data_IF_570325485765
#
_entry.id   IF_570325485765
#
_cell.length_a   1.000
_cell.length_b   1.000
_cell.length_c   1.000
_cell.angle_alpha   90.00
_cell.angle_beta   90.00
_cell.angle_gamma   90.00
#
_symmetry.space_group_name_H-M   'P 1'
#
loop_
_entity.id
_entity.type
_entity.pdbx_description
1 polymer ?
#
# COMPACT_ATOMS: atom_id res chain seq x y z
N UNK A 1 -28.19 2.31 22.14
CA UNK A 1 -27.90 2.52 20.77
C UNK A 1 -27.81 1.57 19.73
N UNK A 2 -27.54 0.14 19.99
CA UNK A 2 -27.41 -0.63 18.80
C UNK A 2 -28.54 -0.62 18.14
N UNK A 3 -29.66 -0.68 18.40
CA UNK A 3 -31.31 -0.99 18.58
C UNK A 3 -32.02 -0.08 17.86
N UNK A 4 -31.03 1.35 17.76
CA UNK A 4 -32.06 2.39 17.51
C UNK A 4 -31.18 2.59 16.26
N UNK A 5 -29.85 2.86 15.83
CA UNK A 5 -29.34 2.68 14.65
C UNK A 5 -29.46 1.54 13.69
N UNK A 6 -29.86 0.04 14.14
CA UNK A 6 -30.63 -0.80 13.44
C UNK A 6 -32.23 -0.21 13.09
N UNK A 7 -33.32 0.71 13.71
CA UNK A 7 -33.77 1.04 13.17
C UNK A 7 -34.29 2.47 12.58
N UNK A 8 -32.61 2.86 12.30
CA UNK A 8 -32.54 3.86 11.51
C UNK A 8 -32.26 3.12 10.30
N UNK A 9 -31.19 2.13 10.08
CA UNK A 9 -31.07 1.55 8.84
C UNK A 9 -32.06 1.22 8.30
N UNK A 10 -33.16 0.26 9.13
CA UNK A 10 -34.02 -0.13 8.42
C UNK A 10 -35.05 0.67 7.68
N UNK A 11 -35.48 1.96 8.68
CA UNK A 11 -35.84 3.06 8.09
C UNK A 11 -35.23 3.67 6.46
N UNK A 12 -34.23 4.05 6.60
CA UNK A 12 -33.38 4.25 5.46
C UNK A 12 -33.60 3.26 4.67
N UNK A 13 -33.94 2.14 4.54
CA UNK A 13 -33.83 1.11 3.42
C UNK A 13 -35.19 0.97 3.19
N UNK A 14 -36.54 1.27 3.96
CA UNK A 14 -37.83 0.98 3.77
C UNK A 14 -38.17 1.86 2.81
N UNK A 15 -37.37 3.52 2.91
CA UNK A 15 -37.94 4.65 2.09
C UNK A 15 -37.05 5.13 1.16
N UNK A 16 -35.76 4.39 0.92
CA UNK A 16 -34.90 4.62 0.04
C UNK A 16 -33.77 6.28 -0.22
N UNK A 17 -34.32 6.93 1.01
CA UNK A 17 -33.49 8.23 1.69
C UNK A 17 -32.27 7.67 2.72
N UNK A 18 -31.00 8.53 1.56
CA UNK A 18 -30.10 8.48 2.53
C UNK A 18 -30.02 9.07 4.25
N UNK A 19 -29.05 8.73 4.77
CA UNK A 19 -28.91 9.15 6.09
C UNK A 19 -27.77 9.30 6.67
N UNK A 20 -27.65 10.77 7.54
CA UNK A 20 -26.56 10.92 8.39
C UNK A 20 -26.82 10.96 9.58
N UNK A 21 -25.72 10.62 10.71
CA UNK A 21 -26.30 10.88 11.91
C UNK A 21 -25.56 12.50 12.55
N UNK A 22 -26.72 13.41 12.08
CA UNK A 22 -26.21 14.88 11.94
C UNK A 22 -25.32 15.07 13.58
N UNK A 23 -25.56 14.65 14.18
CA UNK A 23 -25.00 14.84 16.00
C UNK A 23 -24.75 13.49 16.66
N UNK A 24 -24.07 12.46 17.41
CA UNK A 24 -23.43 11.91 18.32
C UNK A 24 -22.49 12.63 19.72
N UNK A 25 -23.02 12.17 20.54
CA UNK A 25 -21.90 12.26 21.45
C UNK A 25 -22.45 12.35 23.03
N UNK A 26 -22.07 11.97 24.14
CA UNK A 26 -22.68 12.07 24.96
C UNK A 26 -22.65 12.99 26.23
N UNK A 27 -23.88 12.85 27.01
CA UNK A 27 -23.84 14.09 28.02
C UNK A 27 -22.82 14.78 28.96
N UNK A 28 -22.85 16.11 29.37
CA UNK A 28 -21.16 16.63 29.68
C UNK A 28 -21.34 16.43 31.33
N UNK A 29 -22.86 15.59 31.49
CA UNK A 29 -22.61 14.90 33.15
C UNK A 29 -22.24 14.06 33.33
N UNK A 30 -22.01 13.10 32.36
CA UNK A 30 -20.97 11.67 31.80
C UNK A 30 -19.78 11.75 32.57
N UNK A 31 -19.11 11.11 33.35
CA UNK A 31 -17.83 11.16 33.12
C UNK A 31 -16.78 10.69 32.24
N UNK A 32 -15.32 11.26 32.24
CA UNK A 32 -14.65 11.10 30.67
C UNK A 32 -14.84 9.87 30.01
N UNK A 33 -13.85 8.86 30.90
CA UNK A 33 -14.22 7.35 30.84
C UNK A 33 -15.73 7.05 29.96
N UNK A 34 -16.56 7.34 30.70
CA UNK A 34 -18.22 6.88 30.07
C UNK A 34 -18.28 7.71 28.58
N UNK A 35 -17.43 8.77 28.92
CA UNK A 35 -18.04 9.50 26.94
C UNK A 35 -17.03 9.05 26.28
N UNK A 36 -16.01 8.53 26.50
CA UNK A 36 -15.08 7.85 25.63
C UNK A 36 -15.58 6.81 25.22
N UNK A 37 -16.17 5.72 26.01
CA UNK A 37 -16.93 4.97 25.85
C UNK A 37 -18.15 5.01 24.87
N UNK A 38 -19.00 5.55 25.07
CA UNK A 38 -20.44 6.40 24.26
C UNK A 38 -19.71 6.96 22.90
N UNK A 39 -18.65 7.24 23.01
CA UNK A 39 -18.83 7.64 21.41
C UNK A 39 -17.89 6.59 20.56
N UNK A 40 -17.23 5.48 21.40
CA UNK A 40 -16.68 4.23 20.86
C UNK A 40 -17.56 3.58 20.23
N UNK A 41 -18.89 3.06 21.07
CA UNK A 41 -19.76 2.69 20.84
C UNK A 41 -21.13 3.01 19.88
N UNK A 42 -21.03 4.59 19.66
CA UNK A 42 -21.43 5.35 18.82
C UNK A 42 -20.57 5.28 17.56
N UNK A 43 -19.57 5.43 17.36
CA UNK A 43 -18.91 5.09 16.21
C UNK A 43 -18.60 3.92 15.49
N UNK A 44 -18.88 2.87 16.16
CA UNK A 44 -18.79 1.59 16.13
C UNK A 44 -19.98 0.65 15.41
N UNK A 45 -21.21 1.72 15.76
CA UNK A 45 -22.51 1.41 15.36
C UNK A 45 -22.65 1.61 13.87
N UNK A 46 -22.46 2.91 13.87
CA UNK A 46 -22.61 3.74 12.75
C UNK A 46 -21.62 2.98 11.45
N UNK A 47 -20.30 2.88 11.93
CA UNK A 47 -19.33 2.27 10.73
C UNK A 47 -20.03 0.76 10.78
N UNK A 48 -20.51 0.07 11.29
CA UNK A 48 -20.98 -1.25 11.25
C UNK A 48 -22.67 -1.07 10.32
N UNK A 49 -23.30 0.02 10.37
CA UNK A 49 -23.76 -0.25 9.61
C UNK A 49 -24.17 0.84 8.16
N UNK A 50 -22.87 1.59 8.06
CA UNK A 50 -22.35 2.75 7.00
C UNK A 50 -22.90 3.50 7.08
N UNK A 51 -23.67 4.30 7.72
CA UNK A 51 -24.51 5.21 7.91
C UNK A 51 -23.14 6.02 8.67
N UNK A 52 -22.83 7.60 7.90
CA UNK A 52 -22.08 8.29 8.02
C UNK A 52 -22.44 8.89 9.20
N UNK A 53 -21.75 10.28 9.95
CA UNK A 53 -21.85 10.91 11.40
C UNK A 53 -21.10 11.54 12.01
N UNK A 54 -21.49 12.36 12.53
CA UNK A 54 -20.50 13.78 13.13
C UNK A 54 -20.30 13.71 14.48
N UNK A 55 -19.39 13.83 15.21
CA UNK A 55 -18.95 14.06 16.68
C UNK A 55 -19.59 15.41 17.09
N UNK A 56 -20.44 15.63 18.16
CA UNK A 56 -20.86 16.80 18.91
C UNK A 56 -20.19 17.05 20.11
N UNK A 57 -19.00 18.17 20.29
CA UNK A 57 -18.71 19.17 19.61
C UNK A 57 -17.45 19.46 19.76
N UNK A 58 -16.76 20.37 18.89
CA UNK A 58 -15.51 20.65 18.48
C UNK A 58 -14.76 21.44 20.48
N UNK A 59 -15.38 22.31 20.65
CA UNK A 59 -14.73 22.87 21.41
C UNK A 59 -15.75 24.22 22.33
N UNK A 60 -17.09 23.26 22.46
CA UNK A 60 -17.83 24.33 23.58
C UNK A 60 -17.94 23.99 24.93
N UNK A 61 -16.70 23.70 25.80
CA UNK A 61 -16.26 23.49 27.24
C UNK A 61 -17.40 22.23 27.83
N UNK A 62 -18.60 22.13 27.42
CA UNK A 62 -19.33 21.02 28.13
C UNK A 62 -19.17 19.12 27.41
N UNK A 63 -19.06 19.41 25.97
CA UNK A 63 -18.77 18.37 25.21
C UNK A 63 -17.83 18.00 24.14
N UNK A 64 -16.53 19.08 24.46
CA UNK A 64 -15.61 19.34 23.90
C UNK A 64 -14.25 18.15 23.48
N UNK A 65 -14.43 17.66 22.41
CA UNK A 65 -13.26 16.91 21.80
C UNK A 65 -11.71 17.83 21.63
N UNK A 66 -12.08 19.07 21.72
CA UNK A 66 -10.48 20.15 21.73
C UNK A 66 -10.71 21.40 22.68
N UNK A 67 -10.08 21.14 23.91
CA UNK A 67 -10.37 21.83 25.38
C UNK A 67 -9.44 23.15 25.03
N UNK A 68 -10.13 24.63 24.52
CA UNK A 68 -9.29 25.43 23.62
C UNK A 68 -8.78 26.29 25.11
N UNK A 69 -9.30 26.09 26.11
CA UNK A 69 -8.30 27.06 27.82
C UNK A 69 -7.15 26.22 27.71
N UNK A 70 -6.70 24.87 27.51
CA UNK A 70 -6.22 24.26 28.30
C UNK A 70 -4.59 23.78 26.85
N UNK A 71 -5.43 24.02 25.51
CA UNK A 71 -4.82 23.82 24.23
C UNK A 71 -5.18 22.07 24.53
N UNK A 72 -6.00 21.20 24.54
CA UNK A 72 -5.36 19.83 24.77
C UNK A 72 -6.31 19.35 24.25
N UNK A 73 -6.01 18.25 23.32
CA UNK A 73 -6.72 16.94 23.03
C UNK A 73 -7.90 16.20 24.33
N UNK A 74 -9.28 16.02 24.21
CA UNK A 74 -9.56 14.59 25.18
C UNK A 74 -9.64 13.50 24.47
N UNK A 75 -8.24 12.71 24.50
CA UNK A 75 -7.84 11.84 24.58
C UNK A 75 -8.62 10.91 24.35
N UNK A 76 -9.67 10.51 25.32
CA UNK A 76 -10.75 9.54 26.06
C UNK A 76 -11.92 9.76 24.60
N UNK A 77 -12.20 10.46 24.44
CA UNK A 77 -13.13 11.06 23.02
C UNK A 77 -12.31 10.74 21.88
N UNK A 78 -10.87 11.27 21.61
CA UNK A 78 -10.23 10.83 20.47
C UNK A 78 -10.40 9.20 19.83
N UNK A 79 -10.05 8.29 20.80
CA UNK A 79 -9.89 7.35 21.07
C UNK A 79 -10.89 6.51 20.93
N UNK A 80 -12.12 7.11 21.53
CA UNK A 80 -13.70 6.56 20.89
C UNK A 80 -14.04 7.09 19.86
N UNK A 81 -14.10 8.41 19.49
CA UNK A 81 -14.38 8.75 17.75
C UNK A 81 -13.63 8.05 16.75
N UNK A 82 -12.62 7.29 17.18
CA UNK A 82 -12.16 6.40 15.85
C UNK A 82 -11.37 7.57 14.50
N UNK A 83 -11.30 8.95 14.96
CA UNK A 83 -11.25 9.83 13.68
C UNK A 83 -10.24 9.31 12.60
N UNK A 84 -10.37 8.28 11.78
CA UNK A 84 -9.25 7.13 11.12
C UNK A 84 -8.94 6.58 12.20
N UNK A 85 -8.74 5.15 12.31
CA UNK A 85 -7.69 4.83 12.98
C UNK A 85 -6.23 4.75 12.60
N UNK A 86 -5.69 5.52 13.15
CA UNK A 86 -4.32 6.39 12.87
C UNK A 86 -3.05 5.20 12.88
N UNK A 87 -2.62 5.30 11.83
CA UNK A 87 -1.18 4.88 11.49
C UNK A 87 -0.46 4.92 13.30
N UNK A 88 -0.11 3.84 14.02
CA UNK A 88 0.48 3.91 14.84
C UNK A 88 2.11 4.18 14.32
N UNK A 89 2.08 5.94 14.82
CA UNK A 89 3.97 6.31 14.53
C UNK A 89 4.87 5.70 15.60
N UNK A 90 5.65 5.06 14.84
CA UNK A 90 6.84 4.19 15.92
C UNK A 90 8.20 5.43 15.77
N UNK A 91 8.03 6.13 14.59
CA UNK A 91 9.01 7.15 15.02
C UNK A 91 8.80 8.25 13.76
N UNK A 92 8.90 9.28 13.90
CA UNK A 92 8.81 10.40 13.02
C UNK A 92 9.40 11.93 13.90
N UNK A 93 10.41 12.25 13.50
CA UNK A 93 11.47 13.26 13.65
C UNK A 93 12.27 12.78 14.91
N UNK A 94 11.29 11.62 15.98
CA UNK A 94 11.72 11.60 17.23
C UNK A 94 11.10 10.31 17.34
N UNK A 95 11.39 9.60 18.20
CA UNK A 95 11.10 8.56 18.77
C UNK A 95 9.84 8.28 19.82
N UNK A 96 8.39 7.88 19.51
CA UNK A 96 7.43 7.92 20.60
C UNK A 96 8.00 7.78 22.34
N UNK A 97 7.75 8.36 22.97
CA UNK A 97 7.61 8.38 24.44
C UNK A 97 7.68 7.11 24.90
N UNK A 98 6.61 6.68 24.30
CA UNK A 98 5.76 5.23 24.64
C UNK A 98 7.13 4.24 24.42
N UNK A 99 7.78 3.75 23.10
CA UNK A 99 8.65 3.30 22.75
C UNK A 99 10.14 3.31 23.48
N UNK A 100 10.73 2.24 23.58
CA UNK A 100 11.99 2.41 23.96
C UNK A 100 13.03 1.78 22.64
N UNK A 101 14.71 2.13 22.64
CA UNK A 101 15.83 1.78 21.99
C UNK A 101 16.15 0.89 22.91
N UNK A 102 16.00 -0.21 22.08
CA UNK A 102 16.58 -2.05 22.62
C UNK A 102 17.44 -2.37 21.96
N UNK A 103 18.47 -1.84 21.86
CA UNK A 103 19.29 -1.80 20.08
C UNK A 103 20.91 -2.81 21.28
N UNK A 104 21.54 -3.66 20.94
CA UNK A 104 22.32 -4.90 21.50
C UNK A 104 23.49 -4.93 20.22
N UNK A 105 24.20 -5.78 21.16
CA UNK A 105 25.39 -5.81 19.86
C UNK A 105 26.27 -4.45 19.68
N UNK A 106 26.40 -3.71 20.71
CA UNK A 106 27.21 -2.11 20.18
C UNK A 106 26.45 -1.49 18.85
N UNK A 107 25.43 -1.64 18.40
CA UNK A 107 24.74 -1.02 17.71
C UNK A 107 24.42 0.38 18.45
N UNK A 108 24.74 1.57 17.64
CA UNK A 108 24.68 2.75 17.77
C UNK A 108 23.29 3.29 17.18
N UNK A 109 22.42 4.08 17.43
CA UNK A 109 21.41 4.95 17.11
C UNK A 109 21.41 6.61 17.43
N UNK A 110 21.02 7.62 16.71
CA UNK A 110 21.44 9.10 16.64
C UNK A 110 20.11 9.37 15.81
N UNK A 111 19.42 10.67 16.35
CA UNK A 111 19.16 11.26 15.54
C UNK A 111 20.02 12.10 14.35
N UNK A 112 19.45 12.03 13.17
CA UNK A 112 20.38 12.63 12.10
C UNK A 112 19.41 13.72 11.21
N UNK A 113 19.99 15.07 11.22
CA UNK A 113 19.65 15.74 10.35
C UNK A 113 20.56 15.96 9.03
N UNK A 114 21.22 15.51 8.37
CA UNK A 114 21.82 15.68 7.07
C UNK A 114 20.94 14.98 6.24
N UNK A 115 20.37 13.53 6.43
CA UNK A 115 19.82 12.82 5.80
C UNK A 115 18.58 12.27 6.45
N UNK A 116 17.23 13.30 5.83
CA UNK A 116 16.04 12.82 6.39
C UNK A 116 14.78 12.92 5.17
N UNK A 117 13.80 12.49 5.49
CA UNK A 117 12.84 12.21 3.99
C UNK A 117 11.71 13.37 4.60
N UNK A 118 11.71 13.44 5.76
CA UNK A 118 10.20 14.35 6.44
C UNK A 118 11.31 14.87 7.44
N UNK A 119 10.51 16.32 7.65
CA UNK A 119 10.90 17.17 9.09
C UNK A 119 12.27 17.23 9.24
N UNK A 120 12.73 17.31 10.63
CA UNK A 120 13.64 17.90 11.22
C UNK A 120 14.89 16.45 11.09
N UNK A 121 14.40 15.18 11.49
CA UNK A 121 15.70 14.55 11.89
C UNK A 121 15.01 13.01 10.92
N UNK A 122 15.89 12.19 10.66
CA UNK A 122 15.94 10.97 10.83
C UNK A 122 16.91 9.69 12.01
N UNK A 123 16.35 8.83 11.72
CA UNK A 123 17.09 8.05 12.63
C UNK A 123 18.35 7.20 11.80
N UNK A 124 19.26 7.73 12.57
CA UNK A 124 20.47 6.88 11.75
C UNK A 124 21.02 5.67 12.66
N UNK A 125 21.31 4.32 12.00
CA UNK A 125 21.43 2.96 12.66
C UNK A 125 22.73 3.08 12.52
N UNK A 126 23.68 2.04 13.07
CA UNK A 126 24.65 1.05 12.34
C UNK A 126 24.94 0.31 13.44
N UNK A 127 25.13 -0.16 12.55
CA UNK A 127 25.45 -2.23 12.92
C UNK A 127 26.82 -2.62 12.83
N UNK A 128 27.55 -3.12 13.66
CA UNK A 128 29.28 -3.10 13.57
C UNK A 128 29.19 -4.32 12.77
N UNK A 129 30.77 -4.02 12.44
CA UNK A 129 31.13 -5.06 11.27
C UNK A 129 31.44 -6.68 11.19
N UNK A 130 30.88 -7.00 12.93
CA UNK A 130 31.72 -8.46 13.74
C UNK A 130 30.80 -8.97 14.54
N UNK A 131 29.56 -8.66 14.10
CA UNK A 131 28.32 -9.22 14.78
C UNK A 131 27.08 -9.82 14.07
N UNK A 132 27.26 -10.58 13.05
CA UNK A 132 26.15 -11.03 11.97
C UNK A 132 25.36 -11.20 12.86
N UNK A 133 24.37 -10.90 14.11
CA UNK A 133 23.32 -10.71 14.75
C UNK A 133 22.88 -9.26 15.63
N UNK A 134 24.41 -8.65 15.26
CA UNK A 134 23.70 -7.32 15.69
C UNK A 134 22.29 -6.67 15.07
N UNK A 135 21.81 -5.95 15.80
CA UNK A 135 20.62 -5.30 15.43
C UNK A 135 19.44 -4.25 16.38
N UNK A 136 18.84 -3.20 15.56
CA UNK A 136 18.31 -2.08 16.73
C UNK A 136 16.94 -2.74 16.75
N UNK A 137 16.45 -2.14 17.68
CA UNK A 137 14.98 -2.64 18.14
C UNK A 137 13.92 -1.29 18.31
N UNK A 138 12.84 -1.01 18.09
CA UNK A 138 11.66 -0.47 18.94
C UNK A 138 11.09 -1.31 19.47
N UNK A 139 11.00 -1.00 20.68
CA UNK A 139 9.95 -2.35 21.43
C UNK A 139 9.60 -1.42 22.27
N UNK A 140 8.29 -1.66 22.58
CA UNK A 140 6.98 -0.74 23.90
C UNK A 140 7.73 -0.83 25.35
N UNK A 141 7.52 -0.28 25.68
CA UNK A 141 7.78 0.10 27.35
C UNK A 141 6.36 -0.08 28.40
N UNK A 142 6.64 -1.39 28.42
CA UNK A 142 5.81 -1.57 29.22
C UNK A 142 6.03 -1.03 30.79
N UNK A 143 7.07 -0.31 31.66
CA UNK A 143 6.86 0.61 32.07
C UNK A 143 6.51 1.69 33.04
N UNK A 144 5.87 2.33 31.65
CA UNK A 144 4.95 3.82 31.59
C UNK A 144 4.12 4.02 30.97
N UNK A 145 3.24 2.75 30.61
CA UNK A 145 2.19 2.50 29.73
C UNK A 145 1.25 1.14 29.62
N UNK A 146 0.18 1.63 30.44
CA UNK A 146 -0.67 0.13 31.47
C UNK A 146 -0.88 -0.51 29.92
N UNK A 147 -0.96 -0.56 28.61
CA UNK A 147 -1.45 -1.50 27.59
C UNK A 147 -1.11 -1.15 26.26
N UNK A 148 -0.37 -1.49 25.74
CA UNK A 148 -0.14 -1.81 24.20
C UNK A 148 -1.03 -2.11 23.64
N UNK A 149 -1.37 -1.15 22.59
CA UNK A 149 -2.57 -1.35 21.65
C UNK A 149 -2.16 -2.65 20.61
N UNK A 150 -3.90 -3.44 20.46
CA UNK A 150 -3.09 -4.61 19.99
C UNK A 150 -3.01 -4.40 18.19
N UNK A 151 -1.66 -5.41 17.84
CA UNK A 151 -1.60 -5.08 16.54
C UNK A 151 -2.51 -5.69 15.29
N UNK A 152 -3.64 -6.81 15.77
CA UNK A 152 -4.75 -7.14 15.16
C UNK A 152 -5.56 -6.18 14.12
N UNK A 153 -5.64 -5.16 13.94
CA UNK A 153 -6.09 -3.73 13.72
C UNK A 153 -4.95 -3.24 11.94
N UNK A 154 -3.66 -3.37 12.36
CA UNK A 154 -2.77 -3.29 11.07
C UNK A 154 -2.78 -4.30 10.29
N UNK A 155 -2.67 -3.65 8.88
CA UNK A 155 -2.33 -4.22 7.95
C UNK A 155 -0.78 -4.32 7.04
N UNK A 156 -0.23 -3.42 7.52
CA UNK A 156 1.30 -3.34 7.09
C UNK A 156 1.51 -2.53 8.15
N UNK A 157 3.15 -2.86 8.23
CA UNK A 157 4.29 -2.11 8.74
C UNK A 157 5.09 -1.06 7.45
N UNK A 158 5.16 -0.16 7.58
CA UNK A 158 5.39 1.17 6.57
C UNK A 158 6.80 1.59 7.19
N UNK A 159 7.70 1.68 6.35
CA UNK A 159 8.64 3.17 6.93
C UNK A 159 9.65 3.99 5.56
N UNK A 160 10.05 4.79 5.57
CA UNK A 160 11.19 5.23 4.65
C UNK A 160 12.32 4.58 4.96
N UNK A 161 13.49 4.46 3.78
CA UNK A 161 15.19 3.76 4.42
C UNK A 161 15.74 4.51 3.47
N UNK A 162 16.85 4.71 3.98
CA UNK A 162 17.85 5.49 3.06
C UNK A 162 19.53 4.34 3.50
N UNK A 163 19.71 3.58 2.46
CA UNK A 163 20.74 3.09 2.19
C UNK A 163 22.30 3.97 1.94
N UNK A 164 23.08 3.30 2.80
CA UNK A 164 24.51 3.77 2.36
C UNK A 164 25.38 2.55 1.43
N UNK A 165 26.59 2.93 1.01
CA UNK A 165 27.38 2.12 0.52
C UNK A 165 27.31 0.58 1.16
N UNK A 166 27.00 0.52 2.49
CA UNK A 166 27.61 -0.61 3.43
C UNK A 166 26.38 -0.57 4.10
N UNK A 167 25.22 -0.94 3.73
CA UNK A 167 23.63 -1.11 4.49
C UNK A 167 23.90 -2.69 4.50
N UNK A 168 23.71 -3.47 3.36
CA UNK A 168 23.81 -4.53 2.91
C UNK A 168 22.12 -5.18 2.79
N UNK A 169 22.11 -6.57 3.39
CA UNK A 169 20.51 -6.89 3.62
C UNK A 169 19.98 -6.84 4.77
N UNK A 170 18.82 -5.98 5.13
CA UNK A 170 18.69 -6.62 6.64
C UNK A 170 17.59 -7.39 6.34
N UNK A 171 17.13 -7.74 8.06
CA UNK A 171 15.85 -8.31 8.14
C UNK A 171 14.99 -7.64 9.06
N UNK A 172 13.48 -7.65 8.86
CA UNK A 172 12.87 -7.09 9.60
C UNK A 172 12.11 -8.46 9.90
N UNK A 173 11.82 -8.33 11.25
CA UNK A 173 10.96 -9.10 12.26
C UNK A 173 10.38 -8.47 13.14
N UNK A 174 9.01 -8.70 13.15
CA UNK A 174 8.26 -8.53 14.82
C UNK A 174 7.89 -9.72 15.68
N UNK A 175 8.77 -9.80 16.54
CA UNK A 175 8.96 -10.46 17.89
C UNK A 175 6.94 -10.05 18.46
N UNK A 176 6.57 -10.75 19.28
CA UNK A 176 5.72 -11.22 20.18
C UNK A 176 5.92 -11.15 21.80
N UNK A 177 5.73 -10.45 22.93
CA UNK A 177 5.61 -10.96 23.82
C UNK A 177 4.61 -11.68 24.32
N UNK A 178 5.09 -12.65 25.35
CA UNK A 178 3.45 -13.51 25.60
C UNK A 178 4.10 -14.16 27.00
N UNK A 179 3.39 -14.84 27.72
CA UNK A 179 3.67 -15.06 28.84
C UNK A 179 3.64 -16.98 28.58
N UNK A 180 5.04 -17.47 29.54
CA UNK A 180 5.15 -18.71 29.42
C UNK A 180 4.42 -19.38 30.08
N UNK A 181 4.18 -20.84 30.59
CA UNK A 181 3.53 -21.98 31.32
C UNK A 181 3.01 -21.24 32.99
N UNK A 182 4.35 -20.30 33.40
CA UNK A 182 4.26 -20.28 34.72
C UNK A 182 3.41 -18.98 34.65
N UNK A 183 3.26 -18.16 33.76
CA UNK A 183 2.93 -16.74 33.79
C UNK A 183 4.17 -15.34 33.61
N UNK A 184 5.18 -16.03 32.89
CA UNK A 184 6.41 -15.23 33.45
C UNK A 184 6.44 -14.46 31.92
N UNK A 185 6.27 -12.92 31.26
CA UNK A 185 7.11 -12.65 30.36
C UNK A 185 8.04 -13.11 29.32
N UNK A 186 7.68 -13.59 28.02
CA UNK A 186 8.39 -14.47 27.49
C UNK A 186 8.76 -13.60 26.12
N UNK A 187 9.75 -13.52 25.36
CA UNK A 187 9.52 -13.24 23.90
C UNK A 187 9.32 -14.62 23.06
N UNK A 188 8.34 -14.36 22.37
CA UNK A 188 8.03 -15.12 21.24
C UNK A 188 8.81 -14.77 20.30
N UNK A 189 9.46 -15.71 19.51
CA UNK A 189 10.11 -15.57 18.09
C UNK A 189 9.31 -14.93 17.16
N UNK A 190 9.68 -14.47 15.87
CA UNK A 190 8.71 -14.14 15.01
C UNK A 190 8.85 -15.23 14.17
N UNK A 191 7.52 -15.75 14.10
CA UNK A 191 7.43 -16.37 12.83
C UNK A 191 7.80 -16.46 11.25
N UNK A 192 7.74 -14.97 10.50
CA UNK A 192 8.77 -14.75 9.97
C UNK A 192 9.16 -13.57 9.56
N UNK A 193 10.11 -13.74 8.99
CA UNK A 193 11.02 -12.72 8.66
C UNK A 193 10.91 -12.24 7.25
N UNK A 194 11.09 -10.71 7.02
CA UNK A 194 11.53 -10.26 5.69
C UNK A 194 12.50 -9.39 5.48
N UNK A 195 13.58 -10.04 4.34
CA UNK A 195 14.54 -9.64 4.00
C UNK A 195 14.35 -8.35 2.97
N UNK A 196 14.93 -7.34 3.31
CA UNK A 196 15.24 -6.00 2.25
C UNK A 196 16.33 -5.56 2.13
N UNK A 197 17.06 -4.67 1.12
CA UNK A 197 18.04 -4.60 0.28
C UNK A 197 17.70 -2.99 0.22
N UNK A 198 18.42 -1.76 1.12
CA UNK A 198 17.76 -0.67 0.93
C UNK A 198 18.85 -0.24 -0.34
N UNK A 199 18.05 1.02 -1.11
CA UNK A 199 18.95 1.27 -1.95
C UNK A 199 20.20 2.52 -1.79
N UNK A 200 20.99 1.99 -2.07
CA UNK A 200 22.50 3.10 -1.48
C UNK A 200 21.90 4.37 -2.24
N UNK A 201 22.27 5.50 -1.03
CA UNK A 201 22.09 6.99 -1.70
C UNK A 201 20.72 7.57 -2.05
N UNK A 202 19.90 6.53 -2.27
CA UNK A 202 18.48 7.48 -2.18
C UNK A 202 17.24 6.63 -1.27
N UNK A 203 16.41 7.35 -0.88
CA UNK A 203 15.15 7.10 0.05
C UNK A 203 13.99 6.29 -0.52
N UNK A 204 13.71 5.01 -0.17
CA UNK A 204 12.89 4.51 -0.45
C UNK A 204 11.72 3.69 0.40
N UNK A 205 10.37 3.63 0.07
CA UNK A 205 9.63 3.61 1.11
C UNK A 205 9.46 1.89 1.30
N UNK A 206 9.58 1.41 2.09
CA UNK A 206 9.28 -0.02 2.06
C UNK A 206 7.84 -0.06 3.06
N UNK A 207 6.69 -0.85 2.74
CA UNK A 207 5.66 -1.60 2.77
C UNK A 207 5.66 -2.86 2.97
N UNK A 208 5.56 -3.38 4.36
CA UNK A 208 5.87 -4.65 4.96
C UNK A 208 3.89 -5.56 4.93
N UNK A 209 3.25 -6.20 4.31
CA UNK A 209 1.86 -6.72 4.75
C UNK A 209 2.14 -7.24 6.32
N UNK A 210 1.35 -7.16 7.02
CA UNK A 210 1.21 -7.53 8.43
C UNK A 210 1.53 -9.44 8.28
N UNK A 211 1.02 -9.83 7.06
CA UNK A 211 0.88 -11.25 6.66
C UNK A 211 2.36 -11.95 6.44
N UNK A 212 3.29 -11.10 5.67
CA UNK A 212 4.48 -11.27 5.69
C UNK A 212 5.45 -11.22 7.08
N UNK A 213 5.09 -10.76 8.24
CA UNK A 213 5.38 -11.03 9.24
C UNK A 213 4.95 -11.45 10.38
N UNK A 214 3.88 -12.81 9.63
CA UNK A 214 3.38 -13.58 10.31
C UNK A 214 2.09 -13.24 11.48
N UNK A 215 1.22 -11.90 10.62
CA UNK A 215 0.20 -11.57 11.38
C UNK A 215 0.16 -11.49 12.70
N UNK A 216 1.33 -11.03 13.35
CA UNK A 216 0.92 -10.50 14.92
C UNK A 216 -0.10 -10.04 15.53
N UNK A 217 -0.75 -10.38 16.80
CA UNK A 217 -2.07 -10.26 17.28
C UNK A 217 -1.92 -9.41 18.40
N UNK A 218 -0.80 -10.06 18.93
CA UNK A 218 -0.37 -9.32 20.54
C UNK A 218 0.18 -7.86 20.98
N UNK A 219 -0.74 -7.60 21.89
CA UNK A 219 0.00 -5.78 22.03
C UNK A 219 1.23 -5.42 22.09
N UNK A 220 1.96 -6.51 22.57
CA UNK A 220 3.29 -5.88 23.23
C UNK A 220 4.41 -7.06 22.54
N UNK A 221 4.98 -5.64 21.30
CA UNK A 221 5.63 -6.05 20.23
C UNK A 221 7.35 -5.69 20.15
N UNK A 222 7.94 -6.49 19.44
CA UNK A 222 9.27 -5.93 19.07
C UNK A 222 9.49 -5.95 17.69
N UNK A 223 9.71 -4.62 17.12
CA UNK A 223 10.36 -4.50 15.78
C UNK A 223 11.50 -4.13 15.56
N UNK A 224 11.77 -5.11 14.83
CA UNK A 224 13.28 -5.49 14.85
C UNK A 224 14.33 -5.34 13.43
N UNK A 225 15.29 -4.77 13.26
CA UNK A 225 16.15 -4.20 12.06
C UNK A 225 17.51 -5.41 12.36
N UNK A 226 17.68 -6.22 11.50
CA UNK A 226 19.41 -7.13 11.96
C UNK A 226 20.13 -7.21 10.78
N UNK A 227 21.37 -6.96 10.63
CA UNK A 227 21.96 -7.31 9.64
C UNK A 227 22.04 -9.04 9.32
N UNK A 228 21.71 -9.21 7.81
CA UNK A 228 22.11 -10.93 7.86
C UNK A 228 22.94 -11.63 7.35
N UNK A 229 24.08 -11.02 7.58
CA UNK A 229 25.57 -11.24 7.66
C UNK A 229 26.41 -11.26 7.83
N UNK A 230 27.03 -12.18 8.68
CA UNK A 230 28.84 -12.07 9.24
C UNK A 230 29.48 -11.09 8.08
N UNK A 231 28.89 -9.59 8.12
CA UNK A 231 29.54 -8.73 6.77
C UNK A 231 30.65 -8.34 7.38
N UNK A 232 31.96 -8.53 7.65
CA UNK A 232 33.24 -7.61 7.77
C UNK A 232 32.90 -5.67 7.10
N UNK A 233 31.67 -5.83 7.36
CA UNK A 233 31.53 -4.19 7.06
C UNK A 233 30.34 -4.00 7.79
N UNK A 234 30.65 -2.79 8.37
CA UNK A 234 29.30 -2.09 9.59
C UNK A 234 27.94 -1.88 8.56
N UNK A 235 27.26 -2.12 8.85
CA UNK A 235 26.14 -1.80 8.14
C UNK A 235 25.52 -0.64 9.14
N UNK A 236 25.51 0.97 7.75
CA UNK A 236 25.07 2.36 8.19
C UNK A 236 23.53 2.39 7.53
N UNK A 237 22.72 2.98 7.89
CA UNK A 237 21.40 3.17 7.24
C UNK A 237 20.54 4.29 8.10
N UNK A 238 19.90 4.83 7.52
CA UNK A 238 18.98 5.91 8.60
C UNK A 238 17.22 5.29 8.12
N UNK A 239 16.40 5.41 8.78
CA UNK A 239 14.75 5.23 8.85
C UNK A 239 14.36 6.52 9.40
N UNK A 240 12.75 7.06 8.56
CA UNK A 240 11.97 8.34 8.69
C UNK A 240 10.97 7.30 8.64
N UNK A 241 9.91 8.18 8.89
CA UNK A 241 8.11 7.68 9.15
C UNK A 241 7.73 6.46 9.70
N UNK A 242 8.34 5.91 10.70
CA UNK A 242 8.49 4.28 10.95
C UNK A 242 6.39 4.42 11.19
N UNK A 243 6.20 3.12 10.73
CA UNK A 243 4.62 3.48 11.24
C UNK A 243 3.66 1.99 11.08
N UNK A 244 2.56 1.71 11.75
CA UNK A 244 1.62 0.70 11.63
C UNK A 244 0.55 1.28 10.91
N UNK A 245 0.25 0.89 9.87
CA UNK A 245 -1.15 1.53 8.88
C UNK A 245 -2.11 0.38 9.19
N UNK A 246 -3.31 0.71 9.51
CA UNK A 246 -4.14 -0.01 9.21
C UNK A 246 -5.10 -0.72 7.92
N UNK A 247 -5.67 -1.39 7.59
CA UNK A 247 -6.24 -1.93 6.33
C UNK A 247 -7.96 -0.83 6.06
N UNK A 248 -7.63 0.30 5.23
CA UNK A 248 -8.68 0.59 4.81
C UNK A 248 -8.02 2.42 5.23
N UNK A 249 -7.02 2.66 5.92
CA UNK A 249 -6.60 3.77 6.39
C UNK A 249 -5.90 4.40 5.45
N UNK A 250 -6.40 4.52 4.73
CA UNK A 250 -5.98 5.83 3.40
C UNK A 250 -5.91 7.01 4.27
N UNK A 251 -4.88 7.13 5.13
CA UNK A 251 -4.13 8.57 5.87
C UNK A 251 -3.56 8.79 4.24
N UNK A 252 -3.69 10.52 3.84
CA UNK A 252 -2.96 10.51 2.01
C UNK A 252 -1.24 10.89 2.90
N UNK A 253 -0.51 10.26 3.25
CA UNK A 253 1.02 10.86 2.48
C UNK A 253 0.37 10.86 0.99
N UNK A 254 1.45 11.96 0.66
CA UNK A 254 1.15 12.34 -1.06
C UNK A 254 1.39 11.17 -1.51
N UNK A 255 0.32 11.02 -2.73
CA UNK A 255 -0.09 10.09 -3.23
C UNK A 255 1.59 9.34 -3.46
N UNK A 256 1.74 8.25 -3.16
CA UNK A 256 3.24 8.03 -3.78
C UNK A 256 2.66 7.02 -4.81
N UNK A 257 2.26 7.98 -5.80
CA UNK A 257 2.57 7.07 -7.93
C UNK A 257 3.51 5.75 -7.87
N UNK A 258 3.85 4.94 -7.54
CA UNK A 258 4.63 3.90 -8.30
C UNK A 258 4.27 2.88 -8.90
N UNK A 259 3.15 2.28 -8.32
CA UNK A 259 2.52 1.17 -9.21
C UNK A 259 1.18 1.20 -9.68
N UNK A 260 0.29 2.19 -8.61
CA UNK A 260 -1.35 2.08 -8.72
C UNK A 260 -1.36 2.34 -10.45
N UNK A 261 -1.06 3.93 -10.85
CA UNK A 261 -1.33 4.49 -12.08
C UNK A 261 -0.23 3.82 -13.17
N UNK A 262 -0.61 2.50 -13.84
CA UNK A 262 0.67 2.28 -15.04
C UNK A 262 0.52 3.69 -15.93
N UNK A 263 -0.85 4.45 -16.23
CA UNK A 263 -0.66 5.28 -17.21
C UNK A 263 -1.66 6.65 -16.37
N UNK A 264 -1.13 7.84 -16.02
CA UNK A 264 -1.79 8.73 -15.43
C UNK A 264 -1.68 10.00 -16.20
N UNK A 265 -3.02 10.35 -16.61
CA UNK A 265 -2.94 11.37 -17.35
C UNK A 265 -3.03 13.16 -16.84
N UNK A 266 -1.76 12.93 -16.33
CA UNK A 266 -1.05 14.44 -15.50
C UNK A 266 0.07 14.99 -16.42
N UNK A 267 0.21 14.02 -16.92
CA UNK A 267 1.89 14.36 -18.05
C UNK A 267 1.83 14.38 -19.26
N UNK A 268 1.74 15.50 -20.04
CA UNK A 268 1.97 15.54 -21.79
C UNK A 268 3.11 14.24 -22.07
N UNK A 269 3.74 13.88 -21.48
CA UNK A 269 4.17 12.64 -21.24
C UNK A 269 3.93 10.95 -21.81
N UNK A 270 2.39 11.33 -21.12
CA UNK A 270 1.93 10.18 -21.18
C UNK A 270 1.99 9.07 -19.88
N UNK A 271 3.52 8.33 -20.70
CA UNK A 271 3.90 7.08 -19.62
C UNK A 271 4.41 7.30 -18.19
N UNK A 272 4.26 6.43 -17.31
CA UNK A 272 5.39 6.55 -16.33
C UNK A 272 6.68 6.15 -16.53
N UNK A 273 7.79 7.28 -15.86
CA UNK A 273 8.71 7.17 -16.34
C UNK A 273 9.57 5.88 -16.08
N UNK A 274 9.09 4.81 -15.50
CA UNK A 274 9.48 3.42 -15.44
C UNK A 274 9.03 2.33 -16.45
N UNK A 275 8.49 2.78 -17.37
CA UNK A 275 7.70 2.09 -18.52
C UNK A 275 8.73 2.64 -19.67
N UNK A 276 8.64 1.48 -20.41
CA UNK A 276 8.99 1.61 -21.68
C UNK A 276 8.17 0.82 -23.06
N UNK A 277 8.06 1.51 -23.69
CA UNK A 277 7.31 1.27 -24.97
C UNK A 277 7.91 0.33 -25.82
N UNK A 278 7.38 -0.95 -26.09
CA UNK A 278 8.00 -1.97 -26.78
C UNK A 278 6.80 -2.51 -27.77
N UNK A 279 5.99 -1.27 -28.09
CA UNK A 279 5.21 -1.75 -29.08
C UNK A 279 5.99 -2.72 -30.57
N UNK A 280 4.87 -3.60 -31.17
CA UNK A 280 5.40 -4.35 -31.85
C UNK A 280 5.67 -3.13 -33.58
N UNK A 281 6.45 -3.48 -34.30
CA UNK A 281 6.71 -3.21 -35.57
C UNK A 281 5.62 -2.85 -36.23
N UNK A 282 5.79 -1.27 -36.28
CA UNK A 282 3.97 -0.59 -37.08
C UNK A 282 2.80 -0.24 -36.15
N UNK A 283 2.88 -0.62 -35.22
CA UNK A 283 2.13 0.05 -33.48
C UNK A 283 2.65 1.11 -33.62
N UNK A 284 1.40 2.42 -34.09
CA UNK A 284 1.52 4.11 -33.62
C UNK A 284 1.41 4.22 -32.18
N UNK A 285 1.87 4.41 -31.13
CA UNK A 285 1.80 5.04 -29.69
C UNK A 285 1.75 6.46 -30.26
N UNK A 286 0.69 7.25 -29.48
CA UNK A 286 1.17 8.90 -28.72
C UNK A 286 0.11 9.58 -27.99
N UNK A 287 0.41 10.25 -27.30
CA UNK A 287 -0.58 11.23 -26.54
C UNK A 287 -2.09 11.44 -27.39
N UNK A 288 -3.11 11.08 -27.09
CA UNK A 288 -4.15 12.18 -27.84
C UNK A 288 -4.54 13.25 -27.16
N UNK A 289 -4.97 14.51 -27.29
CA UNK A 289 -5.63 15.25 -26.61
C UNK A 289 -6.87 15.57 -26.98
N UNK A 290 -7.35 14.69 -28.19
CA UNK A 290 -8.66 15.04 -28.38
C UNK A 290 -9.61 14.33 -27.93
N UNK A 291 -9.43 13.07 -27.73
CA UNK A 291 -9.97 12.17 -27.20
C UNK A 291 -9.71 11.52 -25.87
N UNK A 292 -10.17 12.20 -24.92
CA UNK A 292 -9.88 12.03 -23.49
C UNK A 292 -10.90 11.28 -22.72
N UNK A 293 -10.41 10.73 -21.60
CA UNK A 293 -11.90 10.32 -20.81
C UNK A 293 -11.24 11.37 -19.28
N UNK A 294 -10.29 11.58 -18.93
CA UNK A 294 -9.90 12.85 -18.11
C UNK A 294 -8.70 13.46 -17.94
N UNK A 295 -8.30 14.16 -17.60
CA UNK A 295 -6.75 14.73 -17.64
C UNK A 295 -6.67 15.46 -18.91
N UNK A 296 -4.91 15.35 -19.25
CA UNK A 296 -4.79 16.29 -20.45
C UNK A 296 -4.48 15.62 -21.60
N UNK A 297 -4.69 14.25 -21.96
CA UNK A 297 -4.65 13.33 -22.96
C UNK A 297 -4.52 11.76 -22.62
N UNK A 298 -5.20 11.11 -23.58
CA UNK A 298 -4.88 9.75 -23.49
C UNK A 298 -3.84 9.25 -24.28
N UNK A 299 -3.79 7.70 -24.24
CA UNK A 299 -2.52 7.17 -25.17
C UNK A 299 -4.03 6.65 -25.85
N UNK A 300 -3.29 7.08 -27.47
CA UNK A 300 -3.60 6.47 -28.60
C UNK A 300 -2.86 5.92 -28.95
N UNK A 301 -3.63 4.54 -29.19
CA UNK A 301 -2.83 3.06 -30.29
C UNK A 301 -3.34 2.50 -31.29
N UNK A 302 -2.77 2.64 -32.37
CA UNK A 302 -3.00 2.38 -33.85
C UNK A 302 -2.56 0.94 -34.49
N UNK A 303 -2.82 -0.10 -34.43
CA UNK A 303 -2.22 -1.30 -34.84
C UNK A 303 -2.51 -1.00 -36.09
N UNK A 304 -1.29 -1.29 -37.16
CA UNK A 304 -0.97 -1.86 -38.52
C UNK A 304 -2.21 -2.87 -39.27
N UNK A 305 -2.73 -2.12 -40.45
CA UNK A 305 -3.57 -2.76 -41.19
C UNK A 305 -2.96 -4.11 -41.73
N UNK A 306 -3.91 -5.39 -41.62
CA UNK A 306 -3.31 -6.74 -42.28
C UNK A 306 -2.80 -7.20 -41.98
N UNK A 307 -1.96 -7.22 -40.68
CA UNK A 307 -1.06 -7.95 -39.76
C UNK A 307 -1.91 -9.28 -39.34
N UNK A 308 -3.26 -9.19 -39.37
CA UNK A 308 -3.14 -10.96 -38.48
C UNK A 308 -3.73 -10.10 -36.99
N UNK A 309 -1.94 -10.17 -36.39
CA UNK A 309 -2.15 -9.85 -34.81
C UNK A 309 -1.05 -8.59 -34.67
N UNK A 310 -1.63 -7.68 -34.02
CA UNK A 310 -0.48 -6.97 -33.34
C UNK A 310 -0.66 -6.38 -31.64
N UNK A 311 0.11 -6.32 -31.11
CA UNK A 311 0.53 -5.58 -29.58
C UNK A 311 0.69 -4.76 -29.51
N UNK A 312 0.52 -3.48 -28.61
CA UNK A 312 1.45 -2.51 -27.61
C UNK A 312 1.65 -3.05 -26.68
N UNK A 313 2.99 -2.95 -25.83
CA UNK A 313 3.23 -3.61 -24.63
C UNK A 313 3.85 -2.37 -24.11
N UNK A 314 3.84 -2.35 -22.75
CA UNK A 314 4.11 -1.74 -21.39
C UNK A 314 5.32 -2.92 -20.52
N UNK A 315 6.24 -2.27 -20.84
CA UNK A 315 7.60 -2.83 -20.30
C UNK A 315 7.98 -2.48 -18.94
N UNK A 316 7.97 -2.93 -17.70
CA UNK A 316 8.68 -2.69 -16.61
C UNK A 316 10.30 -2.41 -17.37
N UNK A 317 11.15 -1.12 -16.69
CA UNK A 317 12.56 -0.70 -16.65
C UNK A 317 13.26 -1.96 -15.58
N UNK A 318 14.39 -2.50 -16.33
CA UNK A 318 15.49 -3.38 -15.82
C UNK A 318 15.53 -3.40 -14.35
N UNK A 319 15.11 -2.07 -13.42
CA UNK A 319 15.35 -1.81 -12.39
C UNK A 319 14.14 -1.78 -11.75
N UNK A 320 12.75 -2.43 -11.88
CA UNK A 320 11.22 -2.43 -11.42
C UNK A 320 11.21 -3.90 -11.86
N UNK A 321 11.72 -5.15 -12.26
CA UNK A 321 11.11 -6.25 -12.79
C UNK A 321 10.90 -7.01 -11.59
N UNK A 322 10.03 -7.08 -10.27
CA UNK A 322 9.56 -7.68 -9.31
C UNK A 322 7.93 -6.71 -8.78
N UNK A 323 7.54 -6.54 -9.37
CA UNK A 323 5.83 -5.60 -9.77
C UNK A 323 5.43 -6.89 -8.76
N UNK A 324 5.02 -6.99 -7.52
CA UNK A 324 3.94 -8.57 -6.84
C UNK A 324 2.49 -8.19 -7.18
N UNK A 325 2.54 -8.79 -8.22
CA UNK A 325 0.46 -8.86 -8.14
C UNK A 325 -0.64 -9.30 -6.88
N UNK A 326 0.02 -9.83 -6.14
CA UNK A 326 -0.53 -10.35 -5.31
C UNK A 326 -1.54 -9.68 -4.19
N UNK A 327 -1.28 -8.85 -4.21
CA UNK A 327 -2.13 -7.41 -3.17
C UNK A 327 -3.50 -7.42 -4.09
N UNK A 328 -3.11 -7.65 -5.46
CA UNK A 328 -4.36 -6.86 -6.41
C UNK A 328 -4.98 -8.27 -7.07
N UNK A 329 -6.59 -7.76 -6.95
CA UNK A 329 -7.71 -8.56 -7.26
C UNK A 329 -7.87 -8.24 -9.21
N UNK A 330 -7.93 -6.75 -9.48
CA UNK A 330 -8.12 -6.75 -11.29
C UNK A 330 -7.28 -5.93 -11.73
N UNK A 331 -7.56 -6.07 -12.68
CA UNK A 331 -6.30 -4.58 -13.59
C UNK A 331 -7.87 -3.70 -14.37
N UNK A 332 -7.55 -2.70 -13.82
CA UNK A 332 -8.80 -1.20 -14.57
C UNK A 332 -8.42 -0.92 -15.52
N UNK A 333 -9.01 -0.42 -16.72
CA UNK A 333 -8.69 0.80 -17.54
C UNK A 333 -9.90 1.31 -17.94
N UNK A 334 -9.52 2.51 -18.57
CA UNK A 334 -11.00 2.84 -19.49
C UNK A 334 -10.29 2.70 -20.92
N UNK A 335 -11.09 2.56 -22.04
CA UNK A 335 -10.93 2.49 -23.38
C UNK A 335 -12.13 3.08 -24.12
N UNK A 336 -11.71 3.64 -25.23
CA UNK A 336 -12.04 4.21 -25.86
C UNK A 336 -12.31 3.48 -27.18
N UNK A 337 -13.23 2.42 -27.93
CA UNK A 337 -13.40 2.01 -28.71
C UNK A 337 -14.00 2.74 -30.06
N UNK A 338 -13.35 3.14 -31.01
CA UNK A 338 -13.39 3.64 -32.30
C UNK A 338 -14.40 1.91 -33.54
N UNK A 339 -14.55 2.72 -34.38
CA UNK A 339 -15.79 1.78 -35.60
C UNK A 339 -14.70 0.62 -35.76
N UNK A 340 -12.89 0.96 -35.97
CA UNK A 340 -12.46 0.16 -36.16
C UNK A 340 -11.58 -0.63 -35.19
N UNK A 341 -11.68 -0.40 -33.89
CA UNK A 341 -10.95 -1.44 -32.89
C UNK A 341 -10.76 -2.80 -33.13
N UNK A 342 -11.95 -3.66 -33.36
CA UNK A 342 -11.71 -5.27 -33.56
C UNK A 342 -11.75 -5.36 -32.34
N UNK A 343 -11.88 -6.97 -31.97
CA UNK A 343 -11.13 -7.60 -30.75
C UNK A 343 -10.38 -7.56 -30.13
N UNK A 344 -10.05 -7.10 -28.78
CA UNK A 344 -9.29 -7.05 -27.49
C UNK A 344 -8.65 -7.52 -27.07
N UNK A 345 -7.83 -8.18 -26.52
CA UNK A 345 -7.07 -9.36 -25.46
C UNK A 345 -5.71 -8.49 -25.04
N UNK A 346 -5.97 -9.02 -23.22
CA UNK A 346 -5.23 -8.03 -22.67
C UNK A 346 -4.34 -9.14 -22.44
N UNK A 347 -2.51 -9.38 -22.03
CA UNK A 347 -1.91 -10.01 -21.55
C UNK A 347 -1.03 -9.29 -20.69
N UNK A 348 -0.77 -10.33 -19.82
CA UNK A 348 0.59 -10.13 -18.57
C UNK A 348 1.26 -11.20 -18.87
N UNK A 349 2.79 -10.39 -19.32
CA UNK A 349 3.93 -11.42 -19.33
C UNK A 349 4.50 -11.48 -17.88
N UNK A 350 4.75 -12.45 -16.72
CA UNK A 350 5.85 -12.72 -15.88
C UNK A 350 6.86 -13.40 -16.32
N UNK A 351 8.39 -12.45 -15.44
CA UNK A 351 8.87 -13.11 -15.75
C UNK A 351 9.67 -14.73 -15.38
N UNK A 352 10.41 -15.27 -16.02
CA UNK A 352 11.33 -16.60 -15.60
C UNK A 352 12.43 -16.52 -15.46
N UNK A 353 12.82 -16.21 -14.16
CA UNK A 353 14.43 -15.98 -13.16
C UNK A 353 14.71 -17.32 -13.33
N UNK A 354 16.27 -17.45 -14.33
CA UNK A 354 17.42 -18.49 -14.25
C UNK A 354 18.49 -17.51 -13.13
N UNK A 355 18.99 -18.28 -12.87
CA UNK A 355 20.26 -17.77 -11.86
C UNK A 355 20.16 -16.09 -12.36
N UNK A 356 19.65 -15.58 -11.99
CA UNK A 356 19.39 -14.25 -11.28
C UNK A 356 19.42 -12.84 -12.49
N UNK A 357 19.27 -14.08 -13.60
CA UNK A 357 19.14 -12.96 -15.28
C UNK A 357 17.76 -13.74 -15.62
N UNK A 358 16.74 -13.10 -16.45
CA UNK A 358 16.07 -13.14 -17.46
C UNK A 358 16.12 -13.81 -19.03
N UNK A 359 16.71 -15.40 -19.12
CA UNK A 359 16.90 -15.63 -20.38
C UNK A 359 16.33 -15.12 -21.19
N UNK A 360 16.71 -14.51 -22.68
CA UNK A 360 15.62 -14.11 -23.67
C UNK A 360 14.38 -14.73 -23.97
N UNK A 361 13.29 -14.12 -24.15
CA UNK A 361 12.04 -15.23 -24.33
C UNK A 361 11.49 -15.75 -22.92
N UNK A 362 12.01 -16.17 -21.51
CA UNK A 362 11.76 -16.56 -20.33
C UNK A 362 10.98 -15.83 -19.78
N UNK A 363 9.71 -15.83 -20.42
CA UNK A 363 8.21 -15.34 -19.41
C UNK A 363 6.98 -16.52 -19.70
N UNK A 364 6.37 -16.16 -18.71
CA UNK A 364 4.96 -16.98 -18.76
C UNK A 364 4.36 -15.97 -19.29
N UNK A 365 3.40 -16.23 -20.01
CA UNK A 365 2.25 -15.18 -20.85
C UNK A 365 0.98 -15.77 -19.99
N UNK A 366 0.31 -14.49 -19.36
CA UNK A 366 -1.57 -15.13 -19.41
C UNK A 366 -2.22 -13.80 -20.01
N UNK A 367 -3.49 -14.49 -20.37
CA UNK A 367 -4.38 -13.75 -21.26
C UNK A 367 -5.78 -13.60 -20.98
N UNK A 368 -6.65 -13.02 -21.13
CA UNK A 368 -7.33 -12.91 -21.03
C UNK A 368 -8.59 -13.26 -22.51
N UNK A 369 -9.78 -13.63 -22.18
CA UNK A 369 -10.85 -13.56 -23.21
C UNK A 369 -10.62 -12.41 -24.46
N UNK A 370 -10.65 -12.43 -25.39
CA UNK A 370 -10.98 -11.41 -26.18
C UNK A 370 -12.30 -10.80 -26.04
N UNK A 371 -12.51 -9.28 -25.85
CA UNK A 371 -13.36 -8.37 -25.85
C UNK A 371 -13.40 -7.13 -26.92
N UNK A 372 -14.62 -6.99 -27.76
CA UNK A 372 -14.80 -5.86 -28.14
C UNK A 372 -14.89 -4.21 -27.23
N UNK A 373 -14.29 -3.25 -27.15
CA UNK A 373 -14.19 -1.92 -27.21
C UNK A 373 -15.97 -1.55 -27.53
N UNK A 374 -16.57 -1.24 -26.88
CA UNK A 374 -18.04 -0.44 -27.28
C UNK A 374 -17.56 0.97 -27.97
N UNK A 375 -18.08 1.17 -29.20
CA UNK A 375 -18.23 3.29 -29.44
C UNK A 375 -17.96 3.68 -28.09
N UNK A 376 -17.18 5.15 -28.01
CA UNK A 376 -17.07 5.56 -26.75
C UNK A 376 -16.15 4.72 -25.79
N UNK A 377 -16.18 5.84 -24.46
CA UNK A 377 -15.46 4.92 -23.44
C UNK A 377 -16.42 4.28 -22.87
N UNK A 378 -15.27 3.30 -21.97
CA UNK A 378 -16.15 1.91 -20.97
C UNK A 378 -14.67 2.11 -20.09
N UNK A 379 -15.58 1.71 -19.23
CA UNK A 379 -14.52 1.09 -18.13
C UNK A 379 -14.55 -0.50 -18.27
N UNK A 380 -12.77 -1.14 -18.00
CA UNK A 380 -12.78 -2.49 -18.47
C UNK A 380 -12.13 -3.14 -16.76
N UNK A 381 -12.75 -3.90 -16.63
CA UNK A 381 -12.49 -4.50 -14.92
C UNK A 381 -12.12 -5.77 -15.13
N UNK A 382 -11.20 -5.95 -15.70
CA UNK A 382 -11.02 -7.80 -15.94
C UNK A 382 -10.07 -8.69 -14.64
N UNK A 383 -10.59 -9.62 -13.52
CA UNK A 383 -9.91 -10.05 -12.63
C UNK A 383 -8.83 -10.52 -13.12
N UNK A 384 -7.69 -10.51 -11.89
CA UNK A 384 -6.46 -11.25 -11.86
C UNK A 384 -7.04 -13.37 -12.48
N UNK A 385 -7.41 -13.75 -11.66
CA UNK A 385 -7.62 -14.85 -11.49
C UNK A 385 -8.56 -15.14 -13.22
N UNK A 386 -8.95 -14.38 -13.95
CA UNK A 386 -9.61 -14.70 -15.27
C UNK A 386 -8.30 -14.78 -16.84
N UNK A 387 -7.42 -14.26 -15.87
CA UNK A 387 -5.96 -14.36 -17.03
C UNK A 387 -5.55 -15.73 -16.60
N UNK A 388 -5.13 -16.98 -18.02
CA UNK A 388 -5.53 -17.79 -18.10
C UNK A 388 -3.78 -18.46 -18.26
N UNK A 389 -3.04 -18.78 -18.72
CA UNK A 389 -1.70 -19.15 -19.12
C UNK A 389 -2.17 -19.69 -20.37
N UNK A 390 -0.93 -19.27 -21.45
CA UNK A 390 -0.92 -19.70 -22.37
C UNK A 390 -0.49 -21.49 -22.84
N UNK A 391 -0.55 -22.14 -23.76
CA UNK A 391 -0.02 -23.96 -23.41
C UNK A 391 1.27 -23.86 -23.68
N UNK A 392 1.95 -22.80 -24.23
CA UNK A 392 3.20 -22.70 -24.42
C UNK A 392 4.15 -22.30 -22.99
N UNK A 393 3.13 -22.04 -22.07
CA UNK A 393 3.92 -21.73 -21.16
C UNK A 393 4.95 -22.77 -19.85
N UNK A 394 6.27 -22.48 -19.78
CA UNK A 394 6.94 -23.41 -19.26
C UNK A 394 6.62 -24.16 -17.85
N UNK A 395 6.06 -23.44 -17.44
CA UNK A 395 5.63 -23.35 -16.15
C UNK A 395 3.73 -23.10 -16.10
N UNK A 396 3.51 -23.98 -15.17
CA UNK A 396 1.46 -24.09 -14.23
C UNK A 396 1.79 -23.39 -13.45
N UNK A 397 2.39 -22.55 -13.41
CA UNK A 397 2.15 -21.23 -12.40
C UNK A 397 0.97 -20.31 -12.39
N UNK A 398 0.55 -19.81 -11.14
CA UNK A 398 -0.28 -18.59 -10.77
C UNK A 398 0.03 -17.69 -11.29
N UNK A 399 -0.33 -16.51 -11.99
CA UNK A 399 -0.36 -15.02 -12.31
C UNK A 399 0.06 -14.32 -10.69
N UNK A 400 1.65 -13.88 -10.65
CA UNK A 400 1.49 -13.61 -9.33
C UNK A 400 2.45 -12.02 -9.20
N UNK A 401 2.97 -12.08 -10.43
CA UNK A 401 4.17 -11.05 -10.73
C UNK A 401 3.60 -9.77 -12.17
N UNK A 402 4.19 -8.98 -12.41
CA UNK A 402 3.70 -8.49 -13.45
C UNK A 402 5.74 -8.21 -14.12
N UNK A 403 5.85 -8.34 -15.35
CA UNK A 403 7.04 -8.01 -16.26
C UNK A 403 6.45 -7.45 -17.15
N UNK A 404 5.51 -7.24 -17.81
CA UNK A 404 4.65 -6.81 -19.00
C UNK A 404 3.00 -6.43 -19.27
N UNK A 405 3.05 -5.68 -19.76
CA UNK A 405 1.51 -5.44 -20.07
C UNK A 405 1.07 -5.00 -21.05
N UNK A 406 0.39 -6.09 -21.77
CA UNK A 406 0.04 -5.90 -23.21
C UNK A 406 -1.30 -5.91 -23.44
N UNK A 407 -1.70 -4.93 -24.69
CA UNK A 407 -2.99 -4.89 -25.57
C UNK A 407 -2.46 -5.45 -26.87
N UNK A 408 -3.33 -6.40 -27.21
CA UNK A 408 -3.51 -7.50 -28.32
C UNK A 408 -4.24 -7.10 -29.09
N UNK A 409 -4.70 -6.83 -30.37
CA UNK A 409 -5.93 -6.94 -31.23
C UNK A 409 -5.33 -7.98 -32.73
N UNK A 410 -6.83 -8.52 -32.56
CA UNK A 410 -6.71 -9.11 -33.91
C UNK A 410 -6.89 -7.96 -35.15
N UNK A 411 -6.09 -8.25 -36.41
CA UNK A 411 -5.79 -7.24 -37.46
C UNK A 411 -6.56 -7.76 -38.92
N UNK A 412 -7.35 -8.75 -39.21
CA UNK A 412 -8.40 -9.16 -40.14
C UNK A 412 -8.70 -8.33 -41.12
N UNK A 413 -8.90 -7.02 -40.50
CA UNK A 413 -9.50 -5.47 -40.97
C UNK A 413 -8.50 -4.91 -42.17
N UNK A 414 -8.88 -4.47 -42.79
CA UNK A 414 -8.37 -3.42 -44.30
C UNK A 414 -7.96 -1.60 -43.59
N UNK A 415 -9.32 -1.76 -42.44
CA UNK A 415 -8.68 -0.56 -41.51
C UNK A 415 -8.19 -0.92 -40.63
N UNK A 416 -6.99 -0.16 -40.65
CA UNK A 416 -6.02 -0.03 -38.94
C UNK A 416 -7.06 0.34 -37.70
N UNK A 417 -6.90 -1.00 -37.02
CA UNK A 417 -7.77 -1.22 -35.61
C UNK A 417 -6.86 0.80 -34.69
N UNK A 418 -7.73 1.17 -34.22
CA UNK A 418 -7.35 2.50 -33.53
C UNK A 418 -8.49 2.28 -32.20
N UNK A 419 -7.61 2.68 -31.09
CA UNK A 419 -8.40 2.66 -29.81
C UNK A 419 -7.59 3.46 -28.49
N UNK A 420 -7.67 4.32 -27.61
CA UNK A 420 -7.62 4.92 -26.68
C UNK A 420 -7.51 4.31 -25.12
N UNK A 421 -6.69 4.16 -24.67
CA UNK A 421 -6.47 3.81 -22.86
C UNK A 421 -6.14 5.21 -22.21
N UNK A 422 -6.95 5.34 -20.84
CA UNK A 422 -6.73 6.01 -20.21
C UNK A 422 -6.91 5.26 -18.49
N UNK A 423 -6.04 6.22 -17.55
CA UNK A 423 -6.39 5.59 -16.39
C UNK A 423 -5.78 3.72 -16.02
N UNK A 424 -4.99 3.45 -16.52
CA UNK A 424 -4.75 1.91 -16.28
C UNK A 424 -4.49 1.05 -15.01
N UNK A 425 -4.69 0.68 -14.31
CA UNK A 425 -4.29 0.55 -12.59
C UNK A 425 -4.98 -1.10 -12.40
N UNK A 426 -3.90 -1.50 -11.22
CA UNK A 426 -4.32 -2.79 -10.95
C UNK A 426 -5.48 -2.17 -9.39
N UNK A 427 -6.53 -2.98 -8.39
CA UNK A 427 -7.06 -2.61 -7.74
C UNK A 427 -6.81 -3.84 -6.98
#
# INVERSE_FOLDING_TARGET
>A
MTSEIDGLVAWRNRNGVPVFMGEYGSIKFASTASRGRYARDSTNNLKRTQIPGCTWAFGDGAFQIYDSTTNKWDENIIAGIQLGTKDIVLYDDAMGSWLRNTSWNSVTSNPNTQFKKSGANSLEVNLPASVGWSGYEFSWQRSTIPAAPPLSPYSALRFWIYGTPSTGVLQVSIHQEGNDANGNPIIIPPTRTVNITPTSGAWREVVIPMTDLGSPTNNYFRLTFKGMTESATPHKFYLDDVRLSQTGSATPPGKLLIYDDIYENTSPAGLATWLYDSSWTGVITKPSTQVVKSGASSLEVEFPASVGWAGYELGLQRKHLDVSLMPYSALRFWIYGTSSTGALQVAIDQAIWVNGYIPGGSFNRFITPAFTPTLGWSEVKIPLSSFKPLPDNRTNGNLTQLFRLSFKGATESTVAPKFYLDQVQFE
#
